data_IF_064387469621
#
_entry.id   IF_064387469621
#
_cell.length_a   1.000
_cell.length_b   1.000
_cell.length_c   1.000
_cell.angle_alpha   90.00
_cell.angle_beta   90.00
_cell.angle_gamma   90.00
#
_symmetry.space_group_name_H-M   'P 1'
#
loop_
_entity.id
_entity.type
_entity.pdbx_description
1 polymer ?
#
# COMPACT_ATOMS: atom_id res chain seq x y z
N UNK A 1 15.39 -11.53 -15.15
CA UNK A 1 15.24 -10.24 -16.31
C UNK A 1 14.75 -8.67 -16.05
N UNK A 2 16.10 -8.42 -16.54
CA UNK A 2 16.67 -7.08 -16.12
C UNK A 2 15.85 -6.33 -17.48
N UNK A 3 14.96 -5.88 -17.80
CA UNK A 3 14.57 -4.67 -18.54
C UNK A 3 14.68 -3.49 -17.72
N UNK A 4 15.68 -2.29 -17.62
CA UNK A 4 15.80 -0.81 -17.30
C UNK A 4 15.88 -0.70 -18.65
N UNK A 5 14.56 -0.60 -19.13
CA UNK A 5 14.41 0.33 -19.76
C UNK A 5 14.35 1.93 -19.33
N UNK A 6 15.63 2.33 -19.54
CA UNK A 6 15.62 4.13 -19.00
C UNK A 6 14.78 4.98 -19.39
N UNK A 7 13.32 4.97 -19.36
CA UNK A 7 12.60 5.63 -20.15
C UNK A 7 12.52 7.28 -19.50
N UNK A 8 13.32 7.76 -20.91
CA UNK A 8 13.71 9.37 -20.17
C UNK A 8 12.02 9.84 -20.99
N UNK A 9 11.35 10.04 -19.58
CA UNK A 9 10.26 10.46 -20.16
C UNK A 9 10.44 12.19 -19.98
N UNK A 10 9.67 12.76 -20.99
CA UNK A 10 9.68 13.97 -21.24
C UNK A 10 8.21 14.97 -21.59
N UNK A 11 8.14 15.87 -20.62
CA UNK A 11 6.59 16.57 -20.99
C UNK A 11 7.05 18.25 -21.14
N UNK A 12 6.20 18.86 -22.56
CA UNK A 12 6.28 19.53 -23.27
C UNK A 12 4.80 19.91 -22.15
N UNK A 13 5.40 21.65 -21.68
CA UNK A 13 4.36 22.42 -21.16
C UNK A 13 3.98 23.59 -21.92
N UNK A 14 3.06 23.67 -22.96
CA UNK A 14 2.35 24.75 -23.58
C UNK A 14 2.16 26.10 -22.53
N UNK A 15 2.95 27.42 -22.84
CA UNK A 15 2.07 28.23 -22.08
C UNK A 15 2.28 29.81 -22.67
N UNK A 16 0.90 30.79 -23.03
CA UNK A 16 1.33 31.87 -23.44
C UNK A 16 2.30 32.39 -23.13
N UNK A 17 2.85 33.13 -24.29
CA UNK A 17 4.30 34.00 -23.86
C UNK A 17 3.91 35.34 -22.88
N UNK A 18 2.81 35.64 -23.22
CA UNK A 18 2.46 36.57 -21.92
C UNK A 18 3.07 36.49 -19.99
N UNK A 19 2.91 34.88 -19.98
CA UNK A 19 3.00 34.03 -19.18
C UNK A 19 4.43 33.67 -18.32
N UNK A 20 5.11 33.48 -19.69
CA UNK A 20 7.08 33.24 -19.65
C UNK A 20 7.48 34.22 -19.04
N UNK A 21 8.34 33.78 -18.09
CA UNK A 21 9.11 34.55 -17.08
C UNK A 21 10.20 33.43 -17.39
N UNK A 22 11.90 34.24 -17.74
CA UNK A 22 12.97 33.51 -17.48
C UNK A 22 13.14 32.03 -16.43
N UNK A 23 12.57 31.94 -15.07
CA UNK A 23 12.78 31.60 -14.22
C UNK A 23 11.60 30.87 -14.35
N UNK A 24 10.21 30.68 -14.62
CA UNK A 24 9.19 29.77 -15.11
C UNK A 24 10.11 28.31 -15.06
N UNK A 25 10.83 28.10 -15.64
CA UNK A 25 11.11 26.89 -16.06
C UNK A 25 11.85 25.89 -15.02
N UNK A 26 12.46 26.28 -14.35
CA UNK A 26 13.67 26.37 -13.23
C UNK A 26 12.42 26.06 -11.83
N UNK A 27 12.19 27.23 -11.31
CA UNK A 27 10.28 27.27 -11.04
C UNK A 27 9.65 25.84 -10.53
N UNK A 28 9.38 25.59 -12.12
CA UNK A 28 8.72 24.54 -12.40
C UNK A 28 8.84 23.16 -12.50
N UNK A 29 10.46 22.95 -12.54
CA UNK A 29 11.10 21.80 -12.23
C UNK A 29 11.29 21.56 -10.66
N UNK A 30 11.85 22.60 -10.36
CA UNK A 30 11.74 22.70 -8.30
C UNK A 30 10.45 22.12 -7.91
N UNK A 31 9.69 22.94 -8.00
CA UNK A 31 8.03 22.40 -7.62
C UNK A 31 7.73 20.96 -7.76
N UNK A 32 7.86 20.49 -9.07
CA UNK A 32 7.56 18.85 -9.71
C UNK A 32 8.32 18.14 -8.60
N UNK A 33 9.60 18.82 -8.69
CA UNK A 33 10.37 17.65 -8.00
C UNK A 33 10.26 17.81 -6.22
N UNK A 34 10.22 18.96 -5.35
CA UNK A 34 9.52 19.11 -4.52
C UNK A 34 8.41 18.22 -4.09
N UNK A 35 7.08 18.35 -5.17
CA UNK A 35 5.83 17.57 -4.82
C UNK A 35 6.26 15.97 -4.89
N UNK A 36 7.00 15.46 -6.03
CA UNK A 36 7.67 14.02 -6.09
C UNK A 36 8.06 13.74 -4.99
N UNK A 37 8.95 14.42 -4.13
CA UNK A 37 9.27 13.78 -2.90
C UNK A 37 8.80 13.87 -1.81
N UNK A 38 7.63 14.61 -1.48
CA UNK A 38 6.83 14.72 -0.31
C UNK A 38 5.79 13.52 -0.88
N UNK A 39 5.36 13.23 -1.73
CA UNK A 39 4.60 12.10 -2.00
C UNK A 39 5.15 10.79 -1.87
N UNK A 40 6.04 11.00 -2.41
CA UNK A 40 7.49 9.87 -1.97
C UNK A 40 7.32 9.47 -0.65
N UNK A 41 7.46 10.27 0.04
CA UNK A 41 7.87 10.41 1.71
C UNK A 41 6.25 9.90 2.34
N UNK A 42 4.85 10.68 1.95
CA UNK A 42 3.80 10.31 2.69
C UNK A 42 4.10 8.42 2.05
N UNK A 43 4.06 8.09 0.68
CA UNK A 43 4.34 6.47 0.29
C UNK A 43 4.70 6.06 1.56
N UNK A 44 6.12 6.23 1.45
CA UNK A 44 7.11 5.63 2.66
C UNK A 44 6.53 5.37 4.31
N UNK A 45 5.93 6.38 4.17
CA UNK A 45 4.85 6.73 5.96
C UNK A 45 3.53 5.63 5.67
N UNK A 46 3.00 5.91 4.90
CA UNK A 46 2.08 4.75 4.59
C UNK A 46 2.34 3.43 4.74
N UNK A 47 3.22 2.90 3.70
CA UNK A 47 4.00 1.72 4.18
C UNK A 47 4.44 1.15 5.23
N UNK A 48 4.87 1.76 6.27
CA UNK A 48 5.31 1.76 7.55
C UNK A 48 4.08 1.73 8.79
N UNK A 49 3.45 2.63 8.11
CA UNK A 49 2.11 2.48 9.19
C UNK A 49 1.53 1.16 9.04
N UNK A 50 1.38 0.56 7.37
CA UNK A 50 0.49 -0.79 7.01
C UNK A 50 1.54 -1.88 7.77
N UNK A 51 2.69 -1.64 7.61
CA UNK A 51 3.50 -3.14 8.59
C UNK A 51 2.98 -2.88 9.77
N UNK A 52 2.84 -1.75 10.49
CA UNK A 52 3.25 -1.64 12.16
C UNK A 52 1.57 -2.24 12.30
N UNK A 53 0.62 -1.14 11.51
CA UNK A 53 -1.17 -2.25 11.59
C UNK A 53 -0.98 -3.87 11.72
N UNK A 54 -0.07 -4.29 10.55
CA UNK A 54 -0.28 -5.74 10.49
C UNK A 54 0.38 -6.48 11.55
N UNK A 55 1.91 -5.98 12.03
CA UNK A 55 2.02 -6.37 12.79
C UNK A 55 1.96 -6.37 14.54
N UNK A 56 0.94 -5.34 14.57
CA UNK A 56 0.68 -5.39 16.02
C UNK A 56 -0.65 -6.23 15.81
N UNK A 57 -1.36 -6.92 14.45
CA UNK A 57 -2.39 -7.32 14.58
C UNK A 57 -2.09 -8.92 15.38
N UNK A 58 -1.15 -9.32 14.12
CA UNK A 58 -0.23 -10.88 15.00
C UNK A 58 -0.38 -11.04 16.33
N UNK A 59 -0.26 -10.63 17.18
CA UNK A 59 -0.16 -11.14 18.72
C UNK A 59 -1.72 -11.18 19.17
N UNK A 60 -2.56 -10.25 18.62
CA UNK A 60 -4.36 -10.51 18.79
C UNK A 60 -4.85 -11.88 17.85
N UNK A 61 -4.42 -12.16 16.97
CA UNK A 61 -4.61 -13.42 16.09
C UNK A 61 -4.49 -14.59 16.69
N UNK A 62 -2.71 -14.88 17.19
CA UNK A 62 -2.10 -15.88 17.96
C UNK A 62 -2.97 -15.91 19.31
N UNK A 63 -3.24 -14.81 20.20
CA UNK A 63 -4.12 -14.91 21.46
C UNK A 63 -5.35 -15.79 21.27
N UNK A 64 -6.52 -14.70 20.16
CA UNK A 64 -7.54 -15.77 19.71
C UNK A 64 -7.35 -17.01 19.27
N UNK A 65 -6.44 -17.62 18.56
CA UNK A 65 -5.86 -18.91 18.36
C UNK A 65 -5.91 -19.71 19.32
N UNK A 66 -4.63 -19.38 20.82
CA UNK A 66 -4.47 -19.93 21.75
C UNK A 66 -6.01 -19.99 22.36
N UNK A 67 -6.92 -18.84 22.51
CA UNK A 67 -8.28 -19.08 23.11
C UNK A 67 -9.19 -20.24 22.71
N UNK A 68 -9.01 -20.33 21.11
CA UNK A 68 -10.02 -21.26 20.33
C UNK A 68 -9.64 -22.78 20.41
N UNK A 69 -8.08 -23.12 20.68
CA UNK A 69 -7.60 -23.89 20.74
C UNK A 69 -7.69 -24.78 22.54
N UNK A 70 -7.70 -23.45 23.37
CA UNK A 70 -7.87 -23.89 24.85
C UNK A 70 -9.32 -24.66 24.89
N UNK A 71 -10.78 -23.88 24.32
CA UNK A 71 -11.72 -23.76 24.36
C UNK A 71 -12.54 -25.51 23.66
N UNK A 72 -11.91 -25.58 22.69
CA UNK A 72 -11.93 -27.15 22.28
C UNK A 72 -11.42 -28.36 22.74
N UNK A 73 -10.24 -27.97 23.58
CA UNK A 73 -9.61 -28.69 24.73
C UNK A 73 -10.06 -28.99 25.61
N UNK A 74 -11.00 -28.11 26.51
CA UNK A 74 -12.22 -27.76 27.37
C UNK A 74 -12.95 -28.78 27.15
N UNK A 75 -13.54 -28.56 25.47
CA UNK A 75 -14.66 -29.12 24.86
C UNK A 75 -14.63 -30.64 25.01
N UNK A 76 -12.99 -31.51 24.79
CA UNK A 76 -12.85 -32.76 24.62
C UNK A 76 -13.21 -33.17 25.94
N UNK A 77 -12.53 -32.32 27.02
CA UNK A 77 -12.68 -32.89 28.39
C UNK A 77 -14.04 -32.81 29.03
N UNK A 78 -15.26 -32.26 28.64
CA UNK A 78 -16.68 -32.18 29.02
C UNK A 78 -17.20 -33.59 28.84
N UNK A 79 -17.98 -34.23 29.66
CA UNK A 79 -18.57 -35.98 29.91
C UNK A 79 -19.94 -35.82 29.02
N UNK A 80 -19.96 -34.99 28.29
CA UNK A 80 -21.51 -34.76 27.22
C UNK A 80 -21.41 -35.87 25.74
N UNK A 81 -22.41 -35.88 24.93
CA UNK A 81 -22.71 -36.60 24.50
C UNK A 81 -21.57 -36.53 23.22
N UNK A 82 -21.15 -37.35 22.29
CA UNK A 82 -20.28 -37.13 21.27
C UNK A 82 -20.63 -35.79 19.93
N UNK A 83 -22.21 -36.17 19.74
CA UNK A 83 -22.65 -35.25 18.82
C UNK A 83 -22.06 -33.60 19.23
N UNK A 84 -22.58 -33.67 20.79
CA UNK A 84 -22.60 -32.50 20.99
C UNK A 84 -21.01 -31.80 21.44
N UNK A 85 -20.24 -32.65 21.54
CA UNK A 85 -18.77 -32.42 21.33
C UNK A 85 -18.42 -31.76 19.69
N UNK A 86 -18.80 -32.83 19.16
CA UNK A 86 -18.70 -32.29 17.69
C UNK A 86 -19.11 -31.22 17.03
N UNK A 87 -20.52 -30.83 17.63
CA UNK A 87 -21.34 -29.64 17.62
C UNK A 87 -20.40 -28.21 17.77
N UNK A 88 -19.94 -28.61 19.49
CA UNK A 88 -19.40 -27.27 20.07
C UNK A 88 -17.73 -27.22 19.06
N UNK A 89 -17.06 -28.15 19.24
CA UNK A 89 -16.06 -27.92 17.95
C UNK A 89 -16.25 -27.47 16.76
N UNK A 90 -17.11 -27.23 16.09
CA UNK A 90 -17.02 -27.06 14.83
C UNK A 90 -17.16 -25.35 15.08
N UNK A 91 -17.97 -25.21 15.65
CA UNK A 91 -18.64 -23.59 16.01
C UNK A 91 -17.71 -22.74 16.80
N UNK A 92 -16.68 -23.20 17.28
CA UNK A 92 -15.55 -22.59 17.79
C UNK A 92 -14.26 -22.57 16.67
N UNK A 93 -13.99 -23.68 15.87
CA UNK A 93 -13.32 -23.63 14.65
C UNK A 93 -13.99 -22.14 13.67
N UNK A 94 -15.21 -22.51 13.36
CA UNK A 94 -15.42 -21.01 12.67
C UNK A 94 -15.54 -20.08 12.94
N UNK A 95 -15.68 -19.71 14.23
CA UNK A 95 -15.72 -18.80 14.78
C UNK A 95 -14.01 -17.71 14.90
N UNK A 96 -12.93 -18.87 14.93
CA UNK A 96 -11.82 -18.87 15.15
C UNK A 96 -11.33 -18.36 13.28
N UNK A 97 -11.82 -18.89 12.86
CA UNK A 97 -11.98 -18.93 10.94
C UNK A 97 -11.95 -17.59 10.75
N UNK A 98 -12.32 -16.49 11.10
CA UNK A 98 -12.95 -14.85 10.61
C UNK A 98 -11.59 -14.60 10.87
N UNK A 99 -11.14 -14.53 12.06
CA UNK A 99 -9.88 -13.55 12.60
C UNK A 99 -8.92 -14.37 11.36
N UNK A 100 -8.86 -15.68 11.40
CA UNK A 100 -7.59 -15.94 10.72
C UNK A 100 -7.33 -15.45 9.15
N UNK A 101 -8.53 -15.22 8.64
CA UNK A 101 -8.79 -15.59 7.29
C UNK A 101 -8.48 -13.65 6.91
N UNK A 102 -9.47 -12.88 7.76
CA UNK A 102 -8.64 -11.57 8.32
C UNK A 102 -7.16 -11.45 8.22
N UNK A 103 -6.47 -12.17 8.89
CA UNK A 103 -4.77 -12.06 8.90
C UNK A 103 -4.18 -12.51 7.77
N UNK A 104 -4.79 -13.13 7.28
CA UNK A 104 -3.90 -14.19 5.68
C UNK A 104 -4.51 -13.18 4.72
N UNK A 105 -5.71 -12.18 4.95
CA UNK A 105 -6.42 -11.06 3.73
C UNK A 105 -4.92 -10.29 4.08
N UNK A 106 -4.50 -9.50 5.23
CA UNK A 106 -3.53 -8.65 5.84
C UNK A 106 -2.29 -8.66 5.34
N UNK A 107 -2.11 -10.07 5.47
CA UNK A 107 -0.74 -10.38 4.72
C UNK A 107 -0.31 -10.99 3.23
N UNK A 108 -1.31 -11.51 2.45
CA UNK A 108 -1.14 -11.91 1.47
C UNK A 108 -1.75 -10.73 0.31
N UNK A 109 -3.23 -10.52 0.30
CA UNK A 109 -3.72 -9.87 -0.55
C UNK A 109 -3.89 -8.48 -0.10
N UNK A 110 -3.52 -7.78 0.88
CA UNK A 110 -3.38 -6.47 0.99
C UNK A 110 -2.05 -6.44 1.37
N UNK A 111 -1.10 -7.19 0.30
CA UNK A 111 0.07 -6.33 0.31
C UNK A 111 0.34 -5.04 -0.28
N UNK A 112 0.82 -4.34 0.53
CA UNK A 112 0.55 -2.57 0.17
C UNK A 112 1.89 -2.73 -0.69
N UNK A 113 3.00 -4.04 -1.24
CA UNK A 113 4.02 -3.83 -1.87
C UNK A 113 3.80 -3.21 -3.21
N UNK A 114 2.88 -4.34 -3.98
CA UNK A 114 2.51 -3.98 -5.40
C UNK A 114 2.14 -2.50 -5.46
N UNK A 115 0.67 -2.48 -5.13
CA UNK A 115 0.54 -0.23 -5.43
C UNK A 115 1.24 0.38 -5.23
N UNK A 116 1.82 0.14 -3.97
CA UNK A 116 3.00 0.92 -3.59
C UNK A 116 4.33 0.88 -4.38
N UNK A 117 4.71 0.04 -4.54
CA UNK A 117 5.79 -0.17 -5.73
C UNK A 117 5.87 0.58 -7.08
N UNK A 118 4.71 0.81 -7.85
CA UNK A 118 4.21 1.29 -8.81
C UNK A 118 3.97 2.20 -8.42
N UNK A 119 3.52 3.10 -7.86
CA UNK A 119 3.49 4.25 -7.52
C UNK A 119 4.68 4.95 -7.06
N UNK A 120 5.42 4.62 -6.43
CA UNK A 120 6.99 4.84 -5.98
C UNK A 120 7.58 4.86 -7.66
N UNK A 121 7.50 4.05 -8.30
CA UNK A 121 8.56 3.98 -9.95
C UNK A 121 7.58 5.24 -10.81
N UNK A 122 6.75 5.22 -10.45
CA UNK A 122 6.27 6.59 -11.57
C UNK A 122 6.68 7.74 -10.79
N UNK A 123 6.44 7.78 -9.46
CA UNK A 123 7.30 9.16 -8.89
C UNK A 123 8.55 9.29 -8.71
N UNK A 124 9.01 8.22 -9.08
CA UNK A 124 10.98 8.58 -9.29
C UNK A 124 11.09 8.99 -10.48
N UNK A 125 10.21 8.51 -11.06
CA UNK A 125 10.62 8.40 -13.20
C UNK A 125 9.96 9.90 -13.36
N UNK A 126 9.09 10.98 -12.51
CA UNK A 126 8.79 11.96 -12.66
C UNK A 126 9.66 12.45 -12.30
N UNK A 127 9.97 12.59 -11.06
CA UNK A 127 11.55 13.07 -10.54
C UNK A 127 12.80 13.28 -11.50
N UNK A 128 12.76 12.42 -12.34
CA UNK A 128 13.57 12.34 -13.49
C UNK A 128 13.38 13.13 -14.22
N UNK A 129 12.56 13.39 -14.68
CA UNK A 129 12.07 14.03 -15.66
C UNK A 129 12.45 15.03 -16.28
N UNK A 130 12.60 15.45 -17.58
CA UNK A 130 13.42 16.89 -18.21
C UNK A 130 11.97 17.51 -18.63
N UNK A 131 11.15 18.74 -17.88
CA UNK A 131 9.95 19.84 -18.33
C UNK A 131 11.01 20.98 -19.31
N UNK A 132 10.39 20.71 -20.40
CA UNK A 132 10.33 21.71 -21.68
C UNK A 132 9.69 22.69 -21.55
N UNK A 133 9.54 24.05 -21.40
CA UNK A 133 8.50 25.04 -21.74
C UNK A 133 8.53 25.49 -22.91
N UNK A 134 7.64 25.61 -23.85
CA UNK A 134 7.55 25.82 -25.40
C UNK A 134 6.32 27.07 -24.69
N UNK A 135 6.52 28.29 -25.63
CA UNK A 135 6.01 29.61 -26.03
C UNK A 135 4.68 28.95 -27.04
N UNK A 136 3.62 29.32 -26.67
CA UNK A 136 2.32 29.07 -27.71
C UNK A 136 2.32 30.09 -28.48
N UNK A 137 2.80 30.21 -30.04
CA UNK A 137 2.43 31.51 -30.78
C UNK A 137 1.06 32.18 -30.31
N UNK A 138 0.88 33.47 -29.77
CA UNK A 138 -0.46 34.43 -29.91
C UNK A 138 -0.76 34.41 -31.40
N UNK A 139 -1.48 33.62 -31.71
CA UNK A 139 -2.23 34.06 -33.26
C UNK A 139 -2.92 35.45 -33.23
N UNK A 140 -2.07 36.99 -33.95
CA UNK A 140 -2.63 37.60 -33.79
C UNK A 140 -2.96 37.76 -35.60
#
# INVERSE_FOLDING_TARGET
MCWRSTTIIEATVSVPASKVTNDLQVRTVAAVRRHCRHKLGEAAMSEARACYENMSAIPRNILVLAFACVLCYGVNLLNVEPFLKTMLSVVIAVFAWVPLWNFCDMMFLNSPHWIHQHDKAIYQAVESMTITIKEEPTCV
#
